data_IF_547395595523
#
_entry.id   IF_547395595523
#
_cell.length_a   1.000
_cell.length_b   1.000
_cell.length_c   1.000
_cell.angle_alpha   90.00
_cell.angle_beta   90.00
_cell.angle_gamma   90.00
#
_symmetry.space_group_name_H-M   'P 1'
#
loop_
_entity.id
_entity.type
_entity.pdbx_description
1 polymer ?
#
# COMPACT_ATOMS: atom_id res chain seq x y z
N UNK A 1 -27.49 -17.24 -46.06
CA UNK A 1 -26.26 -18.24 -44.92
C UNK A 1 -25.05 -17.08 -44.79
N UNK A 2 -24.35 -16.88 -45.61
CA UNK A 2 -23.40 -16.15 -44.98
C UNK A 2 -23.13 -14.79 -44.18
N UNK A 3 -24.58 -14.10 -44.51
CA UNK A 3 -24.54 -12.11 -43.47
C UNK A 3 -24.93 -13.01 -42.45
N UNK A 4 -25.75 -13.73 -41.78
CA UNK A 4 -25.73 -13.84 -40.35
C UNK A 4 -24.98 -14.67 -40.04
N UNK A 5 -23.95 -15.45 -40.37
CA UNK A 5 -22.66 -16.39 -39.45
C UNK A 5 -21.81 -14.41 -39.31
N UNK A 6 -21.50 -13.67 -40.16
CA UNK A 6 -20.57 -12.46 -39.96
C UNK A 6 -21.50 -11.81 -39.22
N UNK A 7 -22.55 -11.56 -39.05
CA UNK A 7 -23.28 -10.53 -38.18
C UNK A 7 -22.85 -11.27 -37.09
N UNK A 8 -23.17 -12.36 -36.50
CA UNK A 8 -22.85 -13.05 -35.42
C UNK A 8 -21.60 -13.25 -34.66
N UNK A 9 -20.57 -13.37 -35.63
CA UNK A 9 -19.27 -13.25 -35.37
C UNK A 9 -18.78 -11.89 -34.68
N UNK A 10 -19.71 -10.95 -36.02
CA UNK A 10 -19.24 -9.11 -35.51
C UNK A 10 -19.78 -9.07 -34.23
N UNK A 11 -20.85 -9.60 -33.90
CA UNK A 11 -21.61 -9.30 -32.49
C UNK A 11 -20.95 -10.06 -31.42
N UNK A 12 -20.37 -10.84 -31.58
CA UNK A 12 -19.63 -11.84 -30.74
C UNK A 12 -17.92 -10.80 -30.51
N UNK A 13 -17.32 -10.30 -31.50
CA UNK A 13 -16.12 -9.34 -31.35
C UNK A 13 -16.24 -8.57 -30.30
N UNK A 14 -17.68 -7.95 -30.89
CA UNK A 14 -18.02 -6.29 -29.99
C UNK A 14 -17.96 -6.78 -28.55
N UNK A 15 -19.20 -7.86 -28.46
CA UNK A 15 -18.87 -8.37 -26.93
C UNK A 15 -17.65 -8.33 -25.86
N UNK A 16 -16.56 -9.05 -26.97
CA UNK A 16 -15.55 -9.56 -25.99
C UNK A 16 -14.71 -8.32 -26.01
N UNK A 17 -14.57 -7.45 -27.05
CA UNK A 17 -13.75 -6.56 -26.66
C UNK A 17 -14.34 -5.24 -26.13
N UNK A 18 -15.98 -5.53 -25.70
CA UNK A 18 -16.80 -4.37 -24.70
C UNK A 18 -16.57 -4.87 -23.46
N UNK A 19 -16.14 -6.42 -22.92
CA UNK A 19 -16.18 -6.51 -21.98
C UNK A 19 -14.77 -6.77 -21.36
N UNK A 20 -13.35 -6.76 -22.43
CA UNK A 20 -12.04 -6.25 -22.51
C UNK A 20 -11.68 -4.87 -21.84
N UNK A 21 -12.68 -4.33 -22.48
CA UNK A 21 -12.13 -2.80 -22.20
C UNK A 21 -12.87 -2.32 -20.80
N UNK A 22 -14.13 -2.70 -20.59
CA UNK A 22 -14.72 -2.92 -18.78
C UNK A 22 -13.84 -3.36 -17.97
N UNK A 23 -13.31 -4.24 -18.39
CA UNK A 23 -11.91 -5.13 -17.04
C UNK A 23 -10.87 -4.10 -17.30
N UNK A 24 -10.40 -3.52 -18.43
CA UNK A 24 -9.19 -3.07 -18.06
C UNK A 24 -8.86 -1.51 -17.49
N UNK A 25 -10.99 -1.03 -17.70
CA UNK A 25 -11.05 0.05 -16.81
C UNK A 25 -11.64 0.03 -15.25
N UNK A 26 -11.93 -1.21 -15.63
CA UNK A 26 -12.12 -1.35 -13.94
C UNK A 26 -10.91 -1.68 -12.74
N UNK A 27 -10.01 -2.52 -13.50
CA UNK A 27 -8.63 -2.48 -12.91
C UNK A 27 -7.77 -1.39 -13.05
N UNK A 28 -8.19 -0.15 -14.14
CA UNK A 28 -7.56 1.38 -13.88
C UNK A 28 -8.19 1.68 -12.50
N UNK A 29 -9.82 1.71 -12.09
CA UNK A 29 -9.92 2.24 -11.47
C UNK A 29 -9.95 2.17 -9.79
N UNK A 30 -9.67 0.12 -9.87
CA UNK A 30 -9.06 -0.09 -8.65
C UNK A 30 -7.61 0.27 -8.60
N UNK A 31 -6.64 0.49 -9.24
CA UNK A 31 -5.38 1.02 -9.23
C UNK A 31 -5.37 2.13 -8.62
N UNK A 32 -6.54 2.98 -8.61
CA UNK A 32 -6.65 4.85 -8.13
C UNK A 32 -5.80 4.94 -7.02
N UNK A 33 -6.45 3.76 -5.65
CA UNK A 33 -5.25 3.87 -4.59
C UNK A 33 -3.77 3.59 -4.68
N UNK A 34 -3.13 2.84 -5.23
CA UNK A 34 -1.84 3.08 -5.75
C UNK A 34 -0.79 4.49 -6.48
N UNK A 35 -2.07 5.23 -7.24
CA UNK A 35 -1.33 6.09 -7.69
C UNK A 35 -1.51 7.21 -6.45
N UNK A 36 -2.61 7.48 -5.23
CA UNK A 36 -2.56 8.44 -4.03
C UNK A 36 -1.66 7.85 -3.88
N UNK A 37 -0.97 6.58 -3.28
CA UNK A 37 0.34 6.00 -2.38
C UNK A 37 1.84 6.72 -3.14
N UNK A 38 1.60 6.66 -4.58
CA UNK A 38 2.74 6.78 -5.33
C UNK A 38 2.95 8.40 -5.20
N UNK A 39 1.81 8.98 -5.75
CA UNK A 39 2.20 10.39 -6.08
C UNK A 39 1.86 11.06 -4.36
N UNK A 40 1.79 10.69 -3.35
CA UNK A 40 2.01 11.58 -1.64
C UNK A 40 3.32 11.60 -2.04
N UNK A 41 3.76 12.72 -1.52
CA UNK A 41 5.24 13.37 -1.06
C UNK A 41 5.75 12.45 0.27
N UNK A 42 4.71 12.38 1.02
CA UNK A 42 4.98 11.38 2.44
C UNK A 42 5.08 10.04 2.49
N UNK A 43 5.14 9.39 1.16
CA UNK A 43 5.70 8.21 1.24
C UNK A 43 6.17 7.71 0.14
N UNK A 44 6.11 8.44 -1.25
CA UNK A 44 7.62 8.21 -2.21
C UNK A 44 8.80 7.97 -1.61
N UNK A 45 9.65 8.76 -1.44
CA UNK A 45 10.60 8.43 -0.51
C UNK A 45 10.90 8.37 0.83
N UNK A 46 10.40 8.25 1.86
CA UNK A 46 9.86 7.99 2.92
C UNK A 46 11.36 6.97 3.38
N UNK A 47 11.48 5.71 2.72
CA UNK A 47 11.93 4.30 2.92
C UNK A 47 13.34 4.94 2.76
N UNK A 48 13.58 5.45 1.82
CA UNK A 48 15.41 5.89 1.56
C UNK A 48 16.00 6.81 2.34
N UNK A 49 14.88 7.78 2.41
CA UNK A 49 15.70 8.93 3.58
C UNK A 49 15.46 7.79 5.05
N UNK A 50 14.63 7.41 5.50
CA UNK A 50 14.57 6.62 6.67
C UNK A 50 16.09 5.27 6.89
N UNK A 51 16.01 4.96 5.44
CA UNK A 51 17.44 4.29 5.77
C UNK A 51 18.63 4.62 5.73
N UNK A 52 18.61 5.84 4.71
CA UNK A 52 20.05 6.81 4.83
C UNK A 52 20.26 7.17 6.86
N UNK A 53 19.10 7.82 7.13
CA UNK A 53 19.12 8.75 8.25
C UNK A 53 19.71 7.47 9.34
N UNK A 54 19.11 6.13 9.23
CA UNK A 54 19.09 4.83 10.39
C UNK A 54 20.96 4.75 10.17
N UNK A 55 20.87 4.45 8.52
CA UNK A 55 22.78 3.73 8.42
C UNK A 55 23.78 4.77 9.24
N UNK A 56 23.53 6.13 8.77
CA UNK A 56 24.61 7.55 8.92
C UNK A 56 24.00 8.06 11.14
N UNK A 57 23.21 7.82 10.73
CA UNK A 57 22.76 8.89 12.59
C UNK A 57 22.49 8.00 13.85
N UNK A 58 22.27 6.34 13.27
CA UNK A 58 21.60 5.69 14.27
C UNK A 58 19.91 5.66 14.51
N UNK A 59 19.41 4.73 15.38
CA UNK A 59 17.95 4.15 15.10
C UNK A 59 17.54 5.26 16.01
N UNK A 60 18.01 6.49 16.94
CA UNK A 60 17.24 7.73 17.80
C UNK A 60 16.73 8.51 16.41
N UNK A 61 17.96 9.05 15.87
CA UNK A 61 17.63 10.18 14.73
C UNK A 61 16.91 9.44 13.46
N UNK A 62 16.58 8.19 13.25
CA UNK A 62 15.15 8.08 12.26
C UNK A 62 14.20 8.01 13.21
N UNK A 63 14.29 7.60 14.18
CA UNK A 63 12.67 7.80 15.25
C UNK A 63 12.28 9.11 15.03
N UNK A 64 13.22 10.07 15.40
CA UNK A 64 12.79 11.65 15.76
C UNK A 64 12.83 11.95 14.06
N UNK A 65 12.90 11.51 13.03
CA UNK A 65 12.44 12.14 12.01
C UNK A 65 11.46 11.41 11.31
N UNK A 66 10.68 10.24 11.64
CA UNK A 66 9.71 9.49 11.79
C UNK A 66 8.25 10.63 12.31
N UNK A 67 8.96 10.84 13.52
CA UNK A 67 8.18 11.61 14.56
C UNK A 67 7.78 12.95 13.60
N UNK A 68 8.76 13.50 13.19
CA UNK A 68 8.51 14.96 12.50
C UNK A 68 7.77 15.07 11.49
N UNK A 69 7.91 13.59 10.68
CA UNK A 69 7.50 12.91 9.43
C UNK A 69 6.00 12.54 10.36
N UNK A 70 5.42 12.26 10.26
CA UNK A 70 3.75 11.99 11.41
C UNK A 70 3.43 13.44 11.33
N UNK A 71 4.03 14.69 11.78
CA UNK A 71 3.68 15.59 11.98
C UNK A 71 3.56 15.98 11.01
N UNK A 72 4.09 16.20 9.81
CA UNK A 72 3.99 17.10 8.56
C UNK A 72 2.88 16.38 7.91
N UNK A 73 3.01 14.93 8.06
CA UNK A 73 2.01 14.32 7.19
C UNK A 73 0.46 13.77 7.98
N UNK A 74 0.68 13.59 8.78
CA UNK A 74 -0.48 12.68 9.87
C UNK A 74 -0.23 11.19 9.17
N UNK A 75 1.00 10.74 8.89
CA UNK A 75 0.83 9.11 8.16
C UNK A 75 1.56 8.75 9.46
N UNK A 76 1.17 7.29 9.88
CA UNK A 76 1.83 6.73 10.71
C UNK A 76 3.14 5.47 10.09
N UNK A 77 3.87 5.59 10.60
CA UNK A 77 4.48 5.02 10.25
C UNK A 77 5.30 3.88 10.68
N UNK A 78 5.29 2.86 10.63
CA UNK A 78 6.22 1.51 11.22
C UNK A 78 6.99 0.44 10.07
N UNK A 79 8.28 0.71 10.86
CA UNK A 79 9.48 0.14 10.08
C UNK A 79 9.53 -1.23 10.70
N UNK A 80 9.78 -2.65 9.73
CA UNK A 80 10.05 -3.89 10.21
C UNK A 80 10.98 -4.70 10.00
N UNK A 81 11.66 -5.36 10.83
CA UNK A 81 12.51 -6.10 9.65
C UNK A 81 12.43 -7.08 9.21
N UNK A 82 13.21 -8.12 8.93
CA UNK A 82 13.04 -9.34 8.07
C UNK A 82 11.83 -10.22 8.31
N UNK A 83 11.98 -10.53 10.05
CA UNK A 83 11.42 -11.14 10.67
C UNK A 83 10.19 -10.87 11.23
N UNK A 84 9.62 -9.58 10.70
CA UNK A 84 8.38 -8.81 10.73
C UNK A 84 8.55 -8.34 12.37
N UNK A 85 9.34 -8.51 12.76
CA UNK A 85 9.45 -7.02 13.86
C UNK A 85 9.57 -6.23 13.48
N UNK A 86 9.17 -4.99 14.53
CA UNK A 86 9.32 -3.61 14.69
C UNK A 86 11.31 -3.70 14.97
N UNK A 87 11.68 -2.75 14.06
CA UNK A 87 13.09 -2.01 14.27
C UNK A 87 13.00 -1.22 15.27
N UNK A 88 12.21 -0.28 15.45
CA UNK A 88 11.69 1.02 16.12
C UNK A 88 10.66 0.80 16.31
N UNK A 89 10.36 1.94 17.54
CA UNK A 89 8.88 1.74 18.40
C UNK A 89 7.92 2.46 16.97
N UNK A 90 8.60 3.29 15.60
CA UNK A 90 7.73 4.08 15.08
C UNK A 90 6.96 5.18 15.49
N UNK A 91 6.15 5.56 14.61
CA UNK A 91 4.86 6.20 14.88
C UNK A 91 3.75 6.17 15.47
N UNK A 92 3.47 4.47 15.59
CA UNK A 92 2.60 4.48 16.02
C UNK A 92 1.52 4.71 16.80
N UNK A 93 0.24 4.84 17.43
CA UNK A 93 0.13 5.59 18.44
C UNK A 93 -0.01 4.64 19.88
N UNK A 94 -0.10 4.77 20.76
CA UNK A 94 0.26 3.90 21.94
C UNK A 94 -1.21 2.50 22.44
N UNK A 95 -2.64 3.32 21.66
CA UNK A 95 -3.52 2.64 21.33
C UNK A 95 -3.24 1.26 20.49
N UNK A 96 -2.79 1.59 19.80
CA UNK A 96 -2.70 0.52 18.42
C UNK A 96 -1.15 -0.10 18.53
N UNK A 97 -0.31 0.61 18.92
CA UNK A 97 0.83 -0.43 19.73
C UNK A 97 0.23 -1.42 20.80
N UNK A 98 -0.04 -0.68 21.58
CA UNK A 98 -1.02 -1.82 22.85
C UNK A 98 -1.87 -3.12 22.34
N UNK A 99 -2.62 -2.48 21.00
CA UNK A 99 -3.48 -3.84 20.36
C UNK A 99 -2.52 -4.91 19.24
N UNK A 100 -1.27 -4.42 19.05
CA UNK A 100 -0.72 -4.96 18.18
C UNK A 100 0.13 -6.07 19.02
N UNK A 101 0.56 -5.23 20.27
CA UNK A 101 1.31 -6.49 21.36
C UNK A 101 0.38 -7.49 22.00
N UNK A 102 -1.23 -6.96 22.00
CA UNK A 102 -2.02 -7.90 22.72
C UNK A 102 -2.34 -9.21 21.62
N UNK A 103 -2.29 -8.77 20.20
CA UNK A 103 -2.81 -9.40 18.74
C UNK A 103 -1.13 -10.52 18.83
N UNK A 104 -0.08 -10.15 19.23
CA UNK A 104 1.08 -10.97 18.76
C UNK A 104 1.06 -12.09 19.25
N UNK A 105 0.35 -12.19 20.80
CA UNK A 105 0.16 -13.83 21.39
C UNK A 105 -1.48 -13.89 20.40
N UNK A 106 -2.12 -13.73 19.56
CA UNK A 106 -3.14 -14.72 19.00
C UNK A 106 -2.93 -14.43 17.32
N UNK A 107 -3.33 -15.43 16.81
CA UNK A 107 -2.48 -15.98 15.47
C UNK A 107 -3.68 -15.26 14.48
N UNK A 108 -4.07 -14.17 14.93
CA UNK A 108 -5.21 -13.07 14.01
C UNK A 108 -3.83 -11.94 13.68
N UNK A 109 -4.27 -11.92 12.36
CA UNK A 109 -3.78 -10.85 11.30
C UNK A 109 -4.24 -9.23 11.53
N UNK A 110 -3.32 -8.54 11.50
CA UNK A 110 -4.23 -7.32 12.01
C UNK A 110 -4.86 -6.75 11.08
N UNK A 111 -5.64 -6.10 10.79
CA UNK A 111 -6.36 -5.63 9.98
C UNK A 111 -6.21 -4.18 9.26
N UNK A 112 -4.84 -4.32 9.60
CA UNK A 112 -3.86 -3.20 8.43
C UNK A 112 -2.89 -3.77 8.23
N UNK A 113 -2.51 -4.77 8.31
CA UNK A 113 -1.16 -5.79 7.68
C UNK A 113 -1.90 -6.29 7.19
N UNK A 114 -2.95 -6.18 5.58
CA UNK A 114 -3.70 -6.64 4.81
C UNK A 114 -3.16 -5.90 3.71
N UNK A 115 -1.65 -5.93 3.29
CA UNK A 115 -1.44 -5.34 1.71
C UNK A 115 -0.72 -6.82 0.68
#
# INVERSE_FOLDING_TARGET
MRSLFWRILATFWLAIALVAGLAMLLGHALNQDTWIINRHPGVKQLSQIWTQVYERQGPIAAQFMLEQHRHRFHIDVQVLAENGQPVIRGTFPARAAAFEARQQNHAGRLPWRRL
#
